data_IF_938279637162
#
_entry.id   IF_938279637162
#
_cell.length_a   1.000
_cell.length_b   1.000
_cell.length_c   1.000
_cell.angle_alpha   90.00
_cell.angle_beta   90.00
_cell.angle_gamma   90.00
#
_symmetry.space_group_name_H-M   'P 1'
#
loop_
_entity.id
_entity.type
_entity.pdbx_description
1 polymer ?
#
# COMPACT_ATOMS: atom_id res chain seq x y z
N UNK A 1 20.26 12.11 22.66
CA UNK A 1 18.77 12.10 22.14
C UNK A 1 17.68 11.51 23.20
N UNK A 2 17.97 10.37 23.62
CA UNK A 2 17.13 9.88 23.93
C UNK A 2 17.03 9.31 25.35
N UNK A 3 18.43 9.59 25.83
CA UNK A 3 19.00 9.55 27.36
C UNK A 3 18.52 10.37 28.65
N UNK A 4 17.78 11.38 27.85
CA UNK A 4 17.68 12.41 29.34
C UNK A 4 16.06 12.26 28.88
N UNK A 5 14.93 11.43 28.49
CA UNK A 5 13.85 10.97 28.49
C UNK A 5 13.07 10.05 29.61
N UNK A 6 14.15 10.39 30.88
CA UNK A 6 13.24 9.68 31.89
C UNK A 6 12.44 10.18 32.93
N UNK A 7 11.69 11.24 32.12
CA UNK A 7 10.60 11.63 32.38
C UNK A 7 9.34 11.92 31.52
N UNK A 8 9.57 11.04 30.75
CA UNK A 8 8.93 11.20 29.13
C UNK A 8 7.33 9.93 29.59
N UNK A 9 5.89 10.13 29.81
CA UNK A 9 4.92 8.88 29.87
C UNK A 9 5.09 8.70 28.93
N UNK A 10 4.46 7.52 29.03
CA UNK A 10 4.34 6.22 27.89
C UNK A 10 2.79 6.60 26.95
N UNK A 11 3.22 7.02 25.94
CA UNK A 11 2.33 7.52 24.74
C UNK A 11 1.64 6.50 23.63
N UNK A 12 0.60 6.85 23.04
CA UNK A 12 -0.49 6.21 22.11
C UNK A 12 -0.19 6.95 21.03
N UNK A 13 0.68 5.57 20.10
CA UNK A 13 1.09 6.03 19.10
C UNK A 13 -0.16 5.37 17.43
N UNK A 14 -0.41 6.29 16.88
CA UNK A 14 -1.30 5.54 15.84
C UNK A 14 -0.72 6.14 14.59
N UNK A 15 -0.55 5.27 13.85
CA UNK A 15 0.12 5.10 12.52
C UNK A 15 -0.86 4.43 11.31
N UNK A 16 -0.30 5.17 9.88
CA UNK A 16 -1.33 5.02 8.73
C UNK A 16 -0.29 4.19 7.50
N UNK A 17 -0.38 3.67 7.11
CA UNK A 17 0.26 2.98 5.77
C UNK A 17 2.28 3.18 6.36
N UNK A 18 3.10 3.91 5.67
CA UNK A 18 4.21 3.80 6.21
C UNK A 18 4.89 4.43 7.59
N UNK A 19 3.68 5.13 7.84
CA UNK A 19 3.85 5.59 9.44
C UNK A 19 3.30 4.89 10.54
N UNK A 20 2.40 3.56 9.96
CA UNK A 20 2.41 2.64 11.18
C UNK A 20 3.21 1.84 11.02
N UNK A 21 4.23 1.38 10.19
CA UNK A 21 5.35 0.65 9.82
C UNK A 21 6.84 1.17 10.93
N UNK A 22 6.90 2.70 10.72
CA UNK A 22 8.18 3.41 11.57
C UNK A 22 7.35 3.50 12.51
N UNK A 23 5.83 3.30 13.24
CA UNK A 23 5.55 3.23 14.56
C UNK A 23 6.11 1.99 15.18
N UNK A 24 5.67 0.85 14.35
CA UNK A 24 6.36 -0.50 15.01
C UNK A 24 7.54 -0.36 15.37
N UNK A 25 8.19 -0.46 14.30
CA UNK A 25 9.94 -0.21 14.61
C UNK A 25 10.25 0.83 15.90
N UNK A 26 9.50 1.93 16.27
CA UNK A 26 9.90 2.65 17.02
C UNK A 26 9.51 2.06 18.60
N UNK A 27 8.32 1.08 18.22
CA UNK A 27 7.99 0.78 19.44
C UNK A 27 8.67 -0.52 19.99
N UNK A 28 9.14 -1.40 18.91
CA UNK A 28 10.05 -2.38 19.20
C UNK A 28 11.39 -2.04 20.01
N UNK A 29 11.83 -0.94 19.25
CA UNK A 29 13.17 -0.20 20.49
C UNK A 29 12.93 0.24 21.71
N UNK A 30 12.15 0.73 21.25
CA UNK A 30 11.83 2.04 22.78
C UNK A 30 10.17 1.26 23.33
N UNK A 31 10.17 -0.35 23.82
CA UNK A 31 9.09 -0.65 24.82
C UNK A 31 8.11 0.26 25.44
N UNK A 32 9.29 0.74 26.60
CA UNK A 32 9.26 0.92 27.95
C UNK A 32 8.25 3.05 27.61
N UNK A 33 8.50 3.33 26.52
CA UNK A 33 7.75 4.50 26.01
C UNK A 33 6.31 4.81 25.24
N UNK A 34 5.51 3.48 25.48
CA UNK A 34 4.83 3.15 24.45
C UNK A 34 3.17 2.61 25.67
N UNK A 35 2.28 2.98 25.32
CA UNK A 35 1.32 2.91 26.12
C UNK A 35 0.57 1.90 25.77
N UNK A 36 0.04 2.10 24.18
CA UNK A 36 -0.45 1.30 23.26
C UNK A 36 0.31 2.17 21.44
N UNK A 37 -0.14 0.84 20.42
CA UNK A 37 0.53 1.20 19.48
C UNK A 37 -1.12 0.54 18.39
N UNK A 38 -1.63 1.46 17.39
CA UNK A 38 -2.56 1.12 16.66
C UNK A 38 -2.46 1.47 15.36
N UNK A 39 -2.21 0.50 14.43
CA UNK A 39 -1.64 0.21 13.04
C UNK A 39 -2.36 0.01 12.05
N UNK A 40 -2.52 1.19 10.98
CA UNK A 40 -3.67 0.90 10.14
C UNK A 40 -3.35 0.66 8.80
N UNK A 41 -3.36 -0.41 8.44
CA UNK A 41 -3.10 -1.01 6.95
C UNK A 41 -1.37 -0.41 7.01
N UNK A 42 -0.17 -1.23 7.61
CA UNK A 42 0.84 -0.99 7.84
C UNK A 42 1.48 -1.16 6.54
N UNK A 43 2.28 -0.59 6.34
CA UNK A 43 3.59 -0.90 4.75
C UNK A 43 4.38 -1.81 4.97
N UNK A 44 4.28 -2.99 4.24
CA UNK A 44 5.09 -4.15 4.18
C UNK A 44 6.68 -3.52 4.35
N UNK A 45 8.12 -3.84 4.79
CA UNK A 45 9.19 -3.89 4.67
C UNK A 45 9.41 -5.21 3.83
N UNK A 46 9.88 -5.04 2.62
CA UNK A 46 10.37 -6.19 1.78
C UNK A 46 12.29 -6.06 1.95
N UNK A 47 12.55 -6.73 1.87
CA UNK A 47 14.06 -6.67 1.98
C UNK A 47 15.17 -6.47 0.74
N UNK A 48 14.13 -6.96 -0.41
CA UNK A 48 14.23 -6.92 -1.65
C UNK A 48 13.28 -5.70 -2.53
N UNK A 49 13.78 -5.24 -3.12
CA UNK A 49 13.18 -4.24 -4.27
C UNK A 49 11.83 -4.45 -5.28
N UNK A 50 11.06 -4.05 -4.97
CA UNK A 50 10.01 -4.82 -5.43
C UNK A 50 9.96 -4.63 -7.40
N UNK A 51 9.45 -5.41 -7.53
CA UNK A 51 10.08 -5.46 -9.61
C UNK A 51 8.93 -4.01 -9.94
N UNK A 52 7.55 -3.96 -9.31
CA UNK A 52 7.34 -2.54 -9.37
C UNK A 52 8.46 -1.14 -9.32
N UNK A 53 9.29 -1.17 -8.50
CA UNK A 53 10.31 -0.36 -8.37
C UNK A 53 11.11 -0.65 -8.98
N UNK A 54 11.76 -1.85 -9.41
CA UNK A 54 12.55 -2.16 -10.50
C UNK A 54 12.57 -1.74 -11.83
N UNK A 55 11.01 -2.11 -12.58
CA UNK A 55 10.33 -1.65 -13.48
C UNK A 55 10.51 0.14 -13.40
N UNK A 56 9.90 0.69 -12.84
CA UNK A 56 10.05 2.20 -12.32
C UNK A 56 11.70 2.68 -12.59
N UNK A 57 12.73 2.41 -12.19
CA UNK A 57 14.18 2.40 -11.95
C UNK A 57 14.71 2.69 -13.33
N UNK A 58 14.23 1.39 -14.05
CA UNK A 58 15.06 1.10 -15.78
C UNK A 58 14.08 0.96 -16.68
N UNK A 59 12.96 1.00 -16.55
CA UNK A 59 12.18 0.46 -17.51
C UNK A 59 12.13 2.33 -18.13
N UNK A 60 11.32 2.22 -19.80
CA UNK A 60 11.32 2.84 -20.25
C UNK A 60 9.68 3.70 -20.22
N UNK A 61 9.08 2.83 -19.77
CA UNK A 61 7.71 2.42 -19.74
C UNK A 61 7.27 3.07 -18.34
N UNK A 62 5.90 4.01 -18.75
CA UNK A 62 5.40 5.00 -17.67
C UNK A 62 3.86 3.87 -16.86
N UNK A 63 4.66 2.90 -15.79
CA UNK A 63 3.89 2.05 -15.47
C UNK A 63 2.86 2.99 -14.49
N UNK A 64 2.93 4.31 -13.90
CA UNK A 64 2.00 5.02 -13.01
C UNK A 64 0.86 5.42 -14.46
N UNK A 65 1.29 5.64 -15.34
CA UNK A 65 0.50 6.48 -16.21
C UNK A 65 0.19 5.52 -17.24
N UNK A 66 -0.47 4.70 -17.08
CA UNK A 66 -1.28 3.93 -18.52
C UNK A 66 -1.84 4.21 -19.54
N UNK A 67 -2.27 3.84 -20.48
CA UNK A 67 -2.39 5.10 -21.62
C UNK A 67 -3.61 4.49 -22.33
N UNK A 68 -3.37 2.86 -22.04
CA UNK A 68 -4.81 1.69 -22.55
C UNK A 68 -5.07 0.73 -21.48
N UNK A 69 -5.44 -0.01 -21.73
CA UNK A 69 -6.48 -1.29 -20.95
C UNK A 69 -5.08 -2.02 -20.85
N UNK A 70 -4.33 -2.28 -21.61
CA UNK A 70 -3.51 -3.41 -21.20
C UNK A 70 -2.74 -3.07 -20.30
N UNK A 71 -1.55 -2.00 -20.46
CA UNK A 71 -1.00 -1.03 -19.58
C UNK A 71 -1.49 -1.17 -18.27
N UNK A 72 -3.03 -0.56 -18.25
CA UNK A 72 -3.48 -0.71 -16.61
C UNK A 72 -3.83 -1.99 -16.35
N UNK A 73 -3.73 -3.13 -16.89
CA UNK A 73 -3.79 -4.62 -16.37
C UNK A 73 -2.26 -4.75 -16.17
N UNK A 74 -1.42 -4.50 -16.66
CA UNK A 74 -0.10 -4.43 -16.11
C UNK A 74 0.44 -3.83 -14.66
N UNK A 75 -0.06 -2.42 -15.10
CA UNK A 75 0.19 -1.71 -13.85
C UNK A 75 -0.57 -2.02 -12.45
N UNK A 76 -1.59 -2.47 -12.61
CA UNK A 76 -2.60 -2.86 -11.81
C UNK A 76 -1.90 -4.75 -10.62
N UNK A 77 -1.82 -5.38 -11.86
CA UNK A 77 -0.61 -6.08 -11.27
C UNK A 77 0.77 -6.55 -10.77
N UNK A 78 1.34 -5.11 -10.93
CA UNK A 78 2.60 -4.72 -10.34
C UNK A 78 2.09 -4.25 -9.34
N UNK A 79 1.36 -3.05 -8.87
CA UNK A 79 0.89 -2.24 -8.07
C UNK A 79 0.05 -3.07 -6.68
N UNK A 80 -0.64 -3.94 -6.75
CA UNK A 80 -1.67 -4.76 -6.30
C UNK A 80 -1.40 -6.06 -6.12
N UNK A 81 -0.58 -6.36 -6.78
CA UNK A 81 0.36 -8.12 -6.05
C UNK A 81 -1.35 -8.93 -6.65
N UNK A 82 -2.14 -8.36 -7.15
CA UNK A 82 -3.72 -9.37 -7.45
C UNK A 82 -3.21 -9.63 -8.90
N UNK A 83 -4.31 -10.23 -9.80
CA UNK A 83 -4.33 -10.24 -10.90
C UNK A 83 -6.24 -9.27 -11.12
N UNK A 84 -6.14 -8.11 -11.78
CA UNK A 84 -6.79 -7.19 -11.98
C UNK A 84 -6.83 -7.25 -13.24
N UNK A 85 -8.38 -7.94 -13.59
CA UNK A 85 -8.69 -8.09 -15.20
C UNK A 85 -9.84 -6.70 -15.54
N UNK A 86 -9.35 -6.03 -15.80
CA UNK A 86 -10.05 -4.59 -16.12
C UNK A 86 -11.60 -5.09 -16.81
N UNK A 87 -10.78 -5.68 -18.12
CA UNK A 87 -12.22 -6.17 -19.30
C UNK A 87 -13.30 -6.65 -18.32
N UNK A 88 -13.21 -7.79 -17.44
CA UNK A 88 -14.18 -8.67 -16.63
C UNK A 88 -14.65 -7.43 -15.89
N UNK A 89 -14.28 -5.98 -14.88
CA UNK A 89 -14.73 -5.16 -14.26
C UNK A 89 -15.87 -4.16 -15.13
N UNK A 90 -15.32 -4.19 -16.00
CA UNK A 90 -16.02 -3.03 -17.07
C UNK A 90 -17.47 -3.90 -17.52
N UNK A 91 -16.64 -5.23 -18.43
CA UNK A 91 -18.08 -6.10 -18.28
C UNK A 91 -19.23 -6.54 -17.09
N UNK A 92 -18.46 -6.53 -15.59
CA UNK A 92 -19.74 -6.76 -14.80
C UNK A 92 -20.54 -5.69 -14.63
N UNK A 93 -19.80 -4.65 -14.47
CA UNK A 93 -20.42 -3.37 -14.12
C UNK A 93 -21.65 -2.41 -15.00
N UNK A 94 -21.06 -2.88 -15.99
CA UNK A 94 -21.58 -1.88 -17.20
C UNK A 94 -22.04 -2.88 -18.32
N UNK A 95 -22.06 -3.98 -19.02
CA UNK A 95 -22.41 -5.00 -19.19
C UNK A 95 -23.93 -5.38 -18.59
N UNK A 96 -23.41 -6.22 -17.50
CA UNK A 96 -24.81 -6.51 -16.87
C UNK A 96 -25.56 -5.33 -16.74
N UNK A 97 -25.19 -4.23 -16.39
CA UNK A 97 -26.17 -3.21 -15.96
C UNK A 97 -27.39 -2.72 -17.43
N UNK A 98 -26.60 -3.19 -19.01
CA UNK A 98 -27.69 -2.35 -19.52
C UNK A 98 -28.22 -3.50 -20.13
N UNK A 99 -27.61 -5.08 -20.16
CA UNK A 99 -28.82 -6.16 -20.31
C UNK A 99 -29.52 -6.26 -19.57
N UNK A 100 -29.81 -6.02 -17.93
CA UNK A 100 -30.54 -6.16 -17.21
C UNK A 100 -31.49 -4.49 -17.23
N UNK A 101 -30.61 -3.60 -18.12
CA UNK A 101 -31.96 -2.47 -18.43
C UNK A 101 -33.34 -2.30 -19.71
N UNK A 102 -32.44 -3.72 -20.07
CA UNK A 102 -33.10 -3.86 -21.44
C UNK A 102 -34.20 -4.91 -21.54
N UNK A 103 -34.34 -5.63 -20.49
CA UNK A 103 -35.52 -6.54 -19.89
C UNK A 103 -35.95 -5.33 -18.71
#
# INVERSE_FOLDING_TARGET
>A
FFDEMNLIEPMYIIGASMSATIAAIFATKYPKYISMICLLAPASIKEYESDAIKKLRFGTDSIFLPENCEEFNVMADVLTVKDFNLSQVFIDKYYKSIITSIR
#
